data_IF_409987427607
#
_entry.id   IF_409987427607
#
_cell.length_a   1.000
_cell.length_b   1.000
_cell.length_c   1.000
_cell.angle_alpha   90.00
_cell.angle_beta   90.00
_cell.angle_gamma   90.00
#
_symmetry.space_group_name_H-M   'P 1'
#
loop_
_entity.id
_entity.type
_entity.pdbx_description
1 polymer ?
#
# COMPACT_ATOMS: atom_id res chain seq x y z
N UNK A 1 22.11 9.98 0.32
CA UNK A 1 22.74 10.46 1.38
C UNK A 1 23.38 11.92 1.48
N UNK A 2 22.83 12.98 1.99
CA UNK A 2 23.73 14.40 1.95
C UNK A 2 24.23 14.72 2.96
N UNK A 3 25.47 15.26 3.09
CA UNK A 3 26.25 15.93 4.62
C UNK A 3 25.99 17.16 4.25
N UNK A 4 25.23 18.53 5.55
CA UNK A 4 25.02 19.24 5.79
C UNK A 4 26.25 19.82 6.81
N UNK A 5 26.96 20.88 5.94
CA UNK A 5 28.00 21.44 7.18
C UNK A 5 27.69 22.57 7.36
N UNK A 6 27.40 23.06 8.58
CA UNK A 6 27.12 24.82 9.24
C UNK A 6 28.17 25.43 8.43
N UNK A 7 27.37 26.19 7.76
CA UNK A 7 28.18 27.78 7.20
C UNK A 7 28.99 28.57 8.07
N UNK A 8 30.11 27.72 9.07
CA UNK A 8 30.83 28.93 10.02
C UNK A 8 31.90 28.86 9.81
N UNK A 9 33.15 29.94 10.03
CA UNK A 9 34.26 29.72 9.85
C UNK A 9 35.15 28.93 10.89
N UNK A 10 34.51 28.27 12.06
CA UNK A 10 34.74 28.13 13.30
C UNK A 10 34.84 26.32 13.23
N UNK A 11 35.73 25.69 13.55
CA UNK A 11 35.98 23.98 13.45
C UNK A 11 35.21 23.11 14.34
N UNK A 12 33.59 22.95 13.82
CA UNK A 12 32.49 22.54 14.75
C UNK A 12 32.28 21.26 14.68
N UNK A 13 32.22 20.30 15.31
CA UNK A 13 32.15 18.97 14.80
C UNK A 13 30.07 18.14 14.63
N UNK A 14 29.54 19.38 14.42
CA UNK A 14 28.21 19.10 14.35
C UNK A 14 28.00 18.94 12.72
N UNK A 15 27.32 18.14 12.82
CA UNK A 15 26.92 17.65 11.09
C UNK A 15 25.32 17.04 11.07
N UNK A 16 25.26 17.34 10.39
CA UNK A 16 23.63 16.63 9.90
C UNK A 16 23.88 15.96 8.26
N UNK A 17 22.80 15.12 8.50
CA UNK A 17 23.01 13.92 7.26
C UNK A 17 21.30 13.63 6.97
N UNK A 18 20.98 14.11 5.49
CA UNK A 18 19.83 14.20 5.14
C UNK A 18 19.77 13.44 4.06
N UNK A 19 18.49 12.59 3.93
CA UNK A 19 18.63 11.90 2.42
C UNK A 19 18.45 12.67 1.31
N UNK A 20 19.04 12.09 0.15
CA UNK A 20 19.68 12.45 -0.97
C UNK A 20 18.69 13.14 -1.90
N UNK A 21 17.30 13.14 -1.72
CA UNK A 21 16.31 13.40 -2.18
C UNK A 21 15.64 14.48 -1.65
N UNK A 22 16.54 14.57 -0.38
CA UNK A 22 15.75 16.20 0.41
C UNK A 22 16.88 17.35 0.26
N UNK A 23 16.91 18.76 0.33
CA UNK A 23 17.31 19.49 0.07
C UNK A 23 17.03 20.27 1.46
N UNK A 24 18.13 20.37 1.93
CA UNK A 24 18.22 21.67 3.15
C UNK A 24 19.65 22.32 3.56
N UNK A 25 19.29 23.24 4.63
CA UNK A 25 20.41 24.16 5.23
C UNK A 25 20.78 23.80 6.65
N UNK A 26 21.85 23.84 7.12
CA UNK A 26 22.46 23.82 8.37
C UNK A 26 23.11 24.89 8.61
N UNK A 27 22.51 25.49 9.48
CA UNK A 27 22.94 27.15 9.54
C UNK A 27 22.76 27.18 11.26
N UNK A 28 23.81 28.28 11.75
CA UNK A 28 23.53 29.16 13.01
C UNK A 28 22.68 29.97 13.27
N UNK A 29 21.93 29.99 13.76
CA UNK A 29 20.81 30.96 14.35
C UNK A 29 21.65 32.24 15.02
N UNK A 30 21.62 33.29 13.88
CA UNK A 30 22.04 34.49 14.28
C UNK A 30 20.98 35.15 15.47
N UNK A 31 21.09 35.46 16.24
CA UNK A 31 20.60 36.56 17.43
C UNK A 31 19.04 36.16 17.79
N UNK A 32 19.14 36.09 19.05
CA UNK A 32 18.53 36.68 20.39
C UNK A 32 18.76 36.77 21.48
N UNK A 33 18.30 37.67 21.74
CA UNK A 33 18.99 38.84 22.84
C UNK A 33 18.76 37.98 23.86
N UNK A 34 18.46 36.91 24.24
CA UNK A 34 17.28 36.00 25.44
C UNK A 34 18.33 35.21 25.46
N UNK A 35 19.56 34.13 24.61
CA UNK A 35 20.30 33.08 24.69
C UNK A 35 20.63 32.76 25.99
N UNK A 36 20.50 32.29 26.59
CA UNK A 36 21.29 31.91 28.10
C UNK A 36 22.39 30.91 27.85
N UNK A 37 22.37 30.55 26.77
CA UNK A 37 23.46 29.42 26.50
C UNK A 37 24.65 29.78 25.62
N UNK A 38 25.69 29.61 26.32
CA UNK A 38 26.86 29.45 25.77
C UNK A 38 27.17 28.81 24.74
N UNK A 39 26.74 27.77 24.71
CA UNK A 39 26.63 27.55 22.90
C UNK A 39 25.79 27.67 21.62
N UNK A 40 26.45 27.41 20.73
CA UNK A 40 25.94 28.16 19.62
C UNK A 40 24.69 27.24 19.31
N UNK A 41 23.54 27.54 19.03
CA UNK A 41 22.11 27.32 18.28
C UNK A 41 22.11 27.32 17.01
N UNK A 42 21.89 25.91 16.67
CA UNK A 42 21.41 25.53 15.41
C UNK A 42 20.30 25.15 14.52
N UNK A 43 20.63 25.40 13.58
CA UNK A 43 18.59 25.57 12.54
C UNK A 43 19.26 24.56 11.62
N UNK A 44 17.80 23.19 11.44
CA UNK A 44 18.22 22.72 10.42
C UNK A 44 16.88 23.19 9.62
N UNK A 45 16.86 23.77 8.55
CA UNK A 45 16.03 23.99 7.36
C UNK A 45 15.88 22.84 6.12
N UNK A 46 14.83 22.16 6.44
CA UNK A 46 14.52 20.96 5.51
C UNK A 46 13.59 21.41 4.49
N UNK A 47 13.77 21.20 3.26
CA UNK A 47 12.62 21.03 1.95
C UNK A 47 12.28 20.73 2.05
N UNK A 48 10.82 20.49 2.26
CA UNK A 48 10.25 18.98 1.82
C UNK A 48 9.27 19.30 0.62
N UNK A 49 9.16 20.27 0.32
CA UNK A 49 8.24 20.53 -1.05
C UNK A 49 9.17 19.97 -2.56
N UNK A 50 10.73 19.51 -2.50
CA UNK A 50 11.26 18.64 -3.41
C UNK A 50 11.25 17.06 -3.51
N UNK A 51 10.18 16.63 -2.65
CA UNK A 51 10.06 15.08 -2.64
C UNK A 51 8.88 14.89 -3.53
N UNK A 52 9.26 14.61 -4.28
CA UNK A 52 7.94 14.08 -4.91
C UNK A 52 6.99 13.27 -4.53
N UNK A 53 6.02 13.10 -4.30
CA UNK A 53 4.67 12.40 -3.68
C UNK A 53 4.84 11.37 -4.38
N UNK A 54 5.86 10.46 -4.56
CA UNK A 54 6.20 9.34 -4.63
C UNK A 54 4.91 8.05 -4.77
N UNK A 55 3.60 8.60 -5.58
CA UNK A 55 2.52 7.73 -4.92
C UNK A 55 2.89 6.19 -4.62
N UNK A 56 2.31 5.39 -3.92
CA UNK A 56 2.86 4.22 -3.32
C UNK A 56 2.29 2.88 -3.76
N UNK A 57 1.12 3.74 -4.54
CA UNK A 57 0.46 2.72 -5.37
C UNK A 57 1.13 2.46 -6.49
N UNK A 58 1.86 3.54 -7.09
CA UNK A 58 2.52 3.31 -8.51
C UNK A 58 3.98 2.99 -8.34
N UNK A 59 4.55 2.55 -6.90
CA UNK A 59 5.99 2.65 -6.99
C UNK A 59 6.05 0.69 -7.73
N UNK A 60 7.05 0.81 -8.36
CA UNK A 60 7.60 -0.49 -8.94
C UNK A 60 8.34 -1.17 -7.80
N UNK A 61 8.75 -0.85 -6.63
CA UNK A 61 9.27 -1.52 -5.23
C UNK A 61 7.76 -1.97 -4.70
N UNK A 62 8.38 -3.26 -4.46
CA UNK A 62 7.78 -4.30 -3.25
C UNK A 62 8.56 -4.84 -2.11
N UNK A 63 7.82 -4.98 -1.20
CA UNK A 63 8.59 -5.42 -0.19
C UNK A 63 8.91 -6.59 0.07
N UNK A 64 10.03 -7.24 0.11
CA UNK A 64 10.82 -8.56 0.25
C UNK A 64 10.16 -9.13 1.77
N UNK A 65 9.14 -10.57 1.21
CA UNK A 65 8.67 -11.24 2.08
C UNK A 65 9.26 -12.77 2.65
N UNK A 66 10.76 -12.38 1.73
CA UNK A 66 11.69 -13.80 2.31
C UNK A 66 11.88 -13.96 3.67
N UNK A 67 11.91 -13.10 5.11
CA UNK A 67 12.09 -13.41 6.39
C UNK A 67 10.82 -12.80 7.07
N UNK A 68 9.42 -13.11 6.22
CA UNK A 68 8.21 -12.33 6.74
C UNK A 68 8.07 -13.13 8.67
N UNK A 69 8.46 -14.84 8.21
CA UNK A 69 8.39 -15.43 9.07
C UNK A 69 9.39 -15.82 10.20
N UNK A 70 10.41 -14.84 10.53
CA UNK A 70 11.28 -14.85 11.02
C UNK A 70 10.23 -14.24 12.86
N UNK A 71 10.16 -14.64 13.78
CA UNK A 71 9.87 -14.21 15.23
C UNK A 71 10.27 -13.29 15.70
N UNK A 72 11.60 -12.59 15.45
CA UNK A 72 12.18 -11.66 15.90
C UNK A 72 11.97 -10.32 14.96
N UNK A 73 12.04 -10.46 13.63
CA UNK A 73 11.10 -9.66 12.82
C UNK A 73 9.66 -8.95 12.65
N UNK A 74 8.92 -10.43 13.12
CA UNK A 74 7.47 -10.12 13.50
C UNK A 74 7.09 -9.20 14.85
N UNK A 75 7.99 -9.57 15.51
CA UNK A 75 8.00 -8.81 16.76
C UNK A 75 8.43 -7.36 17.03
N UNK A 76 9.61 -6.91 16.32
CA UNK A 76 10.13 -5.64 15.67
C UNK A 76 8.86 -4.47 15.06
N UNK A 77 8.45 -5.24 13.99
CA UNK A 77 7.61 -5.02 13.39
C UNK A 77 5.98 -4.19 14.34
N UNK A 78 5.66 -5.49 14.80
CA UNK A 78 4.48 -5.11 16.21
C UNK A 78 4.84 -4.20 17.17
N UNK A 79 6.06 -3.96 17.38
CA UNK A 79 6.33 -2.99 18.70
C UNK A 79 6.48 -1.51 17.55
N UNK A 80 6.66 -1.43 16.24
CA UNK A 80 7.05 -0.31 15.47
C UNK A 80 5.47 -0.08 15.05
N UNK A 81 4.57 -0.83 14.86
CA UNK A 81 3.04 -0.60 14.64
C UNK A 81 2.78 -0.15 16.35
N UNK A 82 2.97 -0.91 17.00
CA UNK A 82 2.39 -0.11 18.55
C UNK A 82 2.58 1.29 19.20
N UNK A 83 4.30 1.49 18.49
CA UNK A 83 4.92 2.79 18.18
C UNK A 83 3.54 4.10 17.84
N UNK A 84 3.27 3.77 16.46
CA UNK A 84 2.52 4.91 16.10
C UNK A 84 0.69 4.80 16.02
N UNK A 85 0.08 3.40 16.18
CA UNK A 85 -0.91 3.05 16.29
C UNK A 85 -1.81 4.41 16.94
N UNK A 86 -1.59 5.12 17.33
CA UNK A 86 -2.26 6.24 17.84
C UNK A 86 -2.76 7.32 17.36
N UNK A 87 -1.20 7.23 15.68
CA UNK A 87 -1.97 8.36 14.82
C UNK A 87 -2.45 7.82 13.94
N UNK A 88 -2.68 6.84 13.83
CA UNK A 88 -4.08 5.85 13.13
C UNK A 88 -5.08 5.92 13.73
N UNK A 89 -4.92 5.94 14.86
CA UNK A 89 -6.90 5.96 15.87
C UNK A 89 -7.34 7.52 15.28
N UNK A 90 -6.43 8.27 15.19
CA UNK A 90 -6.78 9.90 14.90
C UNK A 90 -7.17 9.70 13.56
N UNK A 91 -6.82 9.31 12.82
CA UNK A 91 -7.51 9.58 11.30
C UNK A 91 -8.43 8.27 11.54
N UNK A 92 -8.68 7.53 12.34
CA UNK A 92 -10.15 6.51 12.22
C UNK A 92 -11.10 6.98 13.30
N UNK A 93 -10.54 7.97 14.34
CA UNK A 93 -11.32 8.92 15.16
C UNK A 93 -12.08 9.80 13.92
N UNK A 94 -11.14 10.37 13.37
CA UNK A 94 -11.58 11.75 12.34
C UNK A 94 -13.04 10.92 11.08
N UNK A 95 -13.10 9.71 10.55
CA UNK A 95 -13.64 8.91 9.85
C UNK A 95 -14.95 9.32 10.82
N UNK A 96 -14.76 8.30 12.31
CA UNK A 96 -16.06 7.88 13.05
C UNK A 96 -16.68 9.52 13.37
N UNK A 97 -16.28 10.48 13.39
CA UNK A 97 -17.03 11.88 13.85
C UNK A 97 -16.99 12.72 12.68
N UNK A 98 -16.28 12.34 11.50
CA UNK A 98 -17.34 13.60 10.01
C UNK A 98 -18.81 13.80 10.09
N UNK A 99 -18.58 15.05 9.76
CA UNK A 99 -19.69 15.59 9.55
C UNK A 99 -19.46 16.67 8.29
N UNK A 100 -20.10 16.49 7.68
CA UNK A 100 -19.69 17.03 5.96
C UNK A 100 -20.24 18.31 6.27
N UNK A 101 -21.37 18.85 7.07
CA UNK A 101 -22.11 20.15 7.44
C UNK A 101 -20.79 21.39 7.54
N UNK A 102 -19.96 20.92 8.34
CA UNK A 102 -18.52 21.60 8.54
C UNK A 102 -16.79 21.51 7.62
N UNK A 103 -17.15 21.31 6.73
CA UNK A 103 -15.91 20.83 5.70
C UNK A 103 -16.06 20.75 4.38
N UNK A 104 -14.78 21.15 3.59
CA UNK A 104 -14.91 21.12 2.48
C UNK A 104 -14.45 19.83 1.60
N UNK A 105 -14.58 18.88 3.05
CA UNK A 105 -13.77 17.64 2.15
C UNK A 105 -14.85 17.00 1.96
N UNK A 106 -15.22 16.19 0.76
CA UNK A 106 -16.30 14.91 0.45
C UNK A 106 -15.88 13.77 1.24
N UNK A 107 -16.80 13.18 1.69
CA UNK A 107 -16.51 11.25 2.22
C UNK A 107 -15.24 10.81 1.54
N UNK A 108 -15.51 10.70 0.13
CA UNK A 108 -14.49 9.89 -0.57
C UNK A 108 -12.91 10.10 -0.02
N UNK A 109 -12.68 11.69 -0.37
CA UNK A 109 -11.28 11.96 -0.32
C UNK A 109 -11.04 11.55 1.49
N UNK A 110 -11.84 11.46 2.03
CA UNK A 110 -11.85 11.39 3.81
C UNK A 110 -11.05 9.72 3.67
N UNK A 111 -12.51 9.12 2.74
CA UNK A 111 -11.98 7.62 2.95
C UNK A 111 -10.92 7.26 2.63
N UNK A 112 -10.17 7.65 1.33
CA UNK A 112 -9.31 7.61 0.56
C UNK A 112 -7.97 8.28 1.87
N UNK A 113 -7.90 9.17 2.50
CA UNK A 113 -6.59 9.48 3.40
C UNK A 113 -6.34 9.22 4.19
N UNK A 114 -7.68 8.17 5.06
CA UNK A 114 -7.02 7.37 6.21
C UNK A 114 -6.70 5.72 5.50
N UNK A 115 -7.48 5.26 4.06
CA UNK A 115 -6.51 4.45 3.82
C UNK A 115 -5.59 4.60 3.46
N UNK A 116 -5.18 5.67 2.87
CA UNK A 116 -3.34 5.94 2.28
C UNK A 116 -2.44 5.81 3.73
N UNK A 117 -3.17 7.03 4.59
CA UNK A 117 -2.21 7.02 5.88
C UNK A 117 -2.58 5.42 6.24
N UNK A 118 -3.36 4.62 6.18
CA UNK A 118 -2.70 3.05 7.00
C UNK A 118 -1.56 2.34 6.29
N UNK A 119 -2.33 2.41 4.75
CA UNK A 119 -1.08 1.59 3.87
C UNK A 119 0.33 2.20 3.60
N UNK A 120 0.42 3.17 4.07
CA UNK A 120 1.89 3.98 3.76
C UNK A 120 2.92 4.26 5.30
N UNK A 121 1.92 3.84 6.32
CA UNK A 121 2.44 3.55 7.56
C UNK A 121 2.68 2.19 7.99
N UNK A 122 1.44 0.89 7.15
CA UNK A 122 2.13 -0.54 6.94
C UNK A 122 3.63 -0.36 6.37
N UNK A 123 4.12 0.49 4.81
CA UNK A 123 4.34 0.35 3.96
C UNK A 123 5.88 0.54 4.69
N UNK A 124 6.36 1.30 5.41
CA UNK A 124 7.34 2.21 5.90
C UNK A 124 7.68 1.18 6.80
N UNK A 125 6.87 0.65 7.54
CA UNK A 125 7.38 -0.28 9.17
C UNK A 125 8.15 -1.58 8.13
N UNK A 126 6.88 -1.70 7.41
CA UNK A 126 7.52 -3.47 6.14
C UNK A 126 9.02 -3.17 5.79
N UNK A 127 8.62 -1.92 4.63
CA UNK A 127 10.04 -1.75 4.07
C UNK A 127 11.60 -1.48 4.69
N UNK A 128 11.60 -0.99 6.44
CA UNK A 128 12.22 -0.61 7.59
C UNK A 128 13.26 -2.58 7.43
N UNK A 129 11.66 -3.19 7.99
CA UNK A 129 12.46 -4.38 8.22
C UNK A 129 12.57 -5.53 7.69
N UNK A 130 11.75 -5.24 6.69
CA UNK A 130 11.98 -6.59 5.30
C UNK A 130 12.84 -5.81 4.24
N UNK A 131 13.44 -4.63 3.84
CA UNK A 131 13.91 -4.07 3.18
C UNK A 131 12.67 -4.16 1.37
N UNK A 132 12.69 -3.95 0.78
CA UNK A 132 12.71 -3.79 -1.03
C UNK A 132 13.05 -4.14 -1.71
N UNK A 133 12.62 -4.77 -2.59
CA UNK A 133 12.75 -4.96 -3.96
C UNK A 133 12.23 -4.53 -5.27
N UNK A 134 12.88 -3.62 -6.65
CA UNK A 134 12.59 -3.41 -7.80
C UNK A 134 11.96 -4.88 -8.54
N UNK A 135 10.33 -4.22 -9.30
CA UNK A 135 10.16 -5.91 -9.95
C UNK A 135 10.91 -5.41 -11.11
N UNK A 136 11.31 -4.40 -11.63
CA UNK A 136 12.24 -4.27 -12.77
C UNK A 136 13.59 -5.08 -13.06
N UNK A 137 14.03 -4.91 -11.79
CA UNK A 137 15.93 -5.21 -11.51
C UNK A 137 15.45 -7.15 -11.33
N UNK A 138 14.67 -7.63 -10.51
CA UNK A 138 14.61 -9.05 -10.22
C UNK A 138 14.17 -9.81 -11.55
N UNK A 139 13.39 -9.19 -12.03
CA UNK A 139 13.20 -9.46 -13.84
C UNK A 139 14.40 -9.73 -14.63
N UNK A 140 15.28 -9.24 -14.44
CA UNK A 140 16.44 -8.90 -15.33
C UNK A 140 17.77 -9.78 -14.81
N UNK A 141 17.55 -10.40 -12.96
CA UNK A 141 18.80 -11.26 -13.34
C UNK A 141 18.41 -12.50 -12.27
N UNK A 142 17.69 -12.83 -13.25
CA UNK A 142 17.01 -14.54 -13.13
C UNK A 142 18.13 -15.67 -12.77
N UNK A 143 18.62 -15.50 -12.33
CA UNK A 143 19.95 -16.81 -11.74
C UNK A 143 18.81 -18.23 -11.85
N UNK A 144 19.67 -19.51 -12.37
CA UNK A 144 18.87 -20.93 -12.27
C UNK A 144 18.57 -21.49 -10.74
N UNK A 145 17.52 -21.05 -10.37
CA UNK A 145 17.71 -21.93 -8.94
C UNK A 145 18.02 -23.69 -8.83
N UNK A 146 19.34 -24.35 -8.41
CA UNK A 146 19.35 -25.64 -8.73
C UNK A 146 18.68 -25.74 -6.60
N UNK A 147 17.34 -26.34 -6.76
CA UNK A 147 16.73 -26.82 -5.68
C UNK A 147 15.47 -27.53 -6.04
N UNK A 148 15.34 -28.85 -6.09
CA UNK A 148 15.32 -29.92 -4.99
C UNK A 148 14.04 -29.77 -5.12
N UNK A 149 13.16 -31.16 -5.86
CA UNK A 149 12.38 -31.65 -5.89
C UNK A 149 11.10 -32.59 -4.70
N UNK A 150 12.17 -32.53 -3.69
CA UNK A 150 11.80 -32.73 -2.11
C UNK A 150 11.03 -32.34 -1.32
N UNK A 151 10.47 -30.71 -2.11
CA UNK A 151 9.30 -30.03 -1.37
C UNK A 151 8.24 -30.34 -2.04
N UNK A 152 7.84 -31.25 -2.51
CA UNK A 152 6.75 -31.78 -3.22
C UNK A 152 6.00 -32.18 -1.90
N UNK A 153 5.86 -32.91 -1.10
CA UNK A 153 5.14 -33.14 0.36
C UNK A 153 4.99 -32.20 1.17
N UNK A 154 5.32 -30.62 1.28
CA UNK A 154 5.01 -29.81 2.07
C UNK A 154 3.71 -29.31 1.72
N UNK A 155 2.91 -28.58 2.96
CA UNK A 155 1.64 -27.83 2.83
C UNK A 155 1.94 -26.58 1.55
N UNK A 156 3.28 -26.59 1.57
CA UNK A 156 3.65 -25.55 0.56
C UNK A 156 3.52 -25.64 -0.88
N UNK A 157 3.11 -26.61 -1.03
CA UNK A 157 3.74 -27.49 -2.64
C UNK A 157 3.23 -27.06 -3.45
N UNK A 158 1.79 -26.55 -3.41
CA UNK A 158 0.84 -26.02 -4.83
C UNK A 158 1.20 -24.79 -5.16
N UNK A 159 1.85 -23.74 -3.63
CA UNK A 159 2.48 -22.37 -4.42
C UNK A 159 3.94 -22.78 -5.12
N UNK A 160 4.87 -23.43 -4.53
CA UNK A 160 5.90 -24.44 -5.27
C UNK A 160 5.89 -24.70 -6.62
N UNK A 161 5.04 -25.30 -7.08
CA UNK A 161 4.54 -25.73 -7.81
C UNK A 161 3.95 -24.61 -9.07
N UNK A 162 3.35 -23.52 -8.47
CA UNK A 162 2.86 -22.49 -9.11
C UNK A 162 3.93 -21.39 -9.28
N UNK A 163 4.83 -21.42 -8.61
CA UNK A 163 6.15 -20.48 -8.93
C UNK A 163 6.72 -21.20 -9.92
N UNK A 164 7.38 -22.59 -9.44
CA UNK A 164 7.89 -23.12 -10.91
C UNK A 164 7.26 -23.53 -12.16
N UNK A 165 6.43 -23.60 -12.25
CA UNK A 165 5.35 -23.50 -13.15
C UNK A 165 5.11 -21.98 -13.91
N UNK A 166 5.25 -20.96 -13.55
CA UNK A 166 5.65 -19.30 -13.49
C UNK A 166 7.03 -19.60 -14.47
N UNK A 167 7.49 -19.83 -13.43
CA UNK A 167 9.35 -19.36 -14.11
C UNK A 167 9.64 -20.36 -15.18
N UNK A 168 8.86 -21.49 -15.38
CA UNK A 168 8.94 -21.87 -16.43
C UNK A 168 8.20 -21.66 -17.98
N UNK A 169 7.08 -20.86 -17.46
CA UNK A 169 6.45 -19.85 -18.61
C UNK A 169 7.30 -18.75 -18.70
N UNK A 170 7.96 -17.91 -17.48
CA UNK A 170 8.58 -16.84 -18.01
C UNK A 170 10.21 -17.20 -18.85
N UNK A 171 10.95 -18.22 -18.62
CA UNK A 171 12.07 -18.93 -19.67
C UNK A 171 10.98 -19.10 -21.47
N UNK A 172 9.69 -19.63 -21.06
CA UNK A 172 9.19 -19.80 -22.09
C UNK A 172 8.76 -19.00 -22.98
N UNK A 173 9.00 -17.50 -22.27
CA UNK A 173 8.86 -16.47 -23.30
C UNK A 173 9.46 -16.38 -24.51
N UNK A 174 10.64 -17.04 -24.82
CA UNK A 174 10.82 -16.55 -26.52
C UNK A 174 10.27 -17.34 -27.13
N UNK A 175 9.41 -18.43 -27.03
CA UNK A 175 9.05 -19.24 -28.16
C UNK A 175 7.15 -19.35 -27.34
N UNK A 176 6.67 -19.04 -26.47
CA UNK A 176 5.31 -19.51 -26.56
C UNK A 176 4.22 -18.60 -27.25
N UNK A 177 4.36 -19.06 -28.38
CA UNK A 177 3.40 -18.16 -29.25
C UNK A 177 1.92 -17.85 -28.57
N UNK A 178 1.33 -17.03 -28.46
CA UNK A 178 -0.26 -16.85 -28.26
C UNK A 178 -0.78 -17.21 -29.25
N UNK A 179 -1.85 -18.08 -30.09
CA UNK A 179 -2.43 -18.29 -31.33
C UNK A 179 -3.60 -18.00 -30.54
N UNK A 180 -4.65 -16.91 -31.64
CA UNK A 180 -5.84 -16.85 -31.55
C UNK A 180 -7.07 -18.12 -31.94
N UNK A 181 -8.35 -18.27 -30.99
CA UNK A 181 -8.86 -19.62 -31.17
C UNK A 181 -9.51 -19.70 -32.47
N UNK A 182 -9.11 -18.48 -33.32
CA UNK A 182 -9.35 -18.25 -34.53
C UNK A 182 -8.57 -18.35 -35.77
N UNK A 183 -8.01 -19.40 -36.64
CA UNK A 183 -6.78 -18.92 -37.63
C UNK A 183 -7.01 -17.59 -38.07
N UNK A 184 -8.72 -17.20 -38.38
CA UNK A 184 -8.32 -15.85 -39.48
C UNK A 184 -8.55 -14.49 -38.95
N UNK A 185 -8.06 -14.79 -37.15
CA UNK A 185 -8.03 -13.15 -36.56
C UNK A 185 -6.70 -13.66 -35.28
N UNK A 186 -6.36 -12.23 -35.51
CA UNK A 186 -5.05 -12.13 -34.89
C UNK A 186 -5.43 -12.34 -33.23
N UNK A 187 -4.53 -12.79 -32.22
CA UNK A 187 -4.71 -13.35 -30.89
C UNK A 187 -4.78 -11.91 -29.98
N UNK A 188 -4.58 -10.38 -30.63
CA UNK A 188 -4.84 -9.69 -30.14
C UNK A 188 -7.03 -9.22 -30.38
N UNK A 189 -6.91 -9.39 -31.53
CA UNK A 189 -8.63 -8.81 -31.48
C UNK A 189 -9.10 -10.11 -31.07
N UNK A 190 -8.90 -11.30 -31.29
CA UNK A 190 -9.55 -12.36 -30.47
C UNK A 190 -9.64 -12.05 -29.14
N UNK A 191 -8.98 -11.66 -28.33
CA UNK A 191 -8.70 -11.51 -26.73
C UNK A 191 -9.65 -10.05 -26.90
N UNK A 192 -9.55 -9.01 -27.31
CA UNK A 192 -10.59 -7.60 -27.85
C UNK A 192 -12.03 -8.46 -27.67
N UNK A 193 -12.26 -9.21 -28.93
CA UNK A 193 -13.62 -9.72 -28.98
C UNK A 193 -14.09 -10.58 -27.49
N UNK A 194 -13.42 -11.40 -27.24
CA UNK A 194 -14.06 -12.00 -26.28
C UNK A 194 -14.46 -11.05 -25.09
N UNK A 195 -13.41 -10.22 -24.57
CA UNK A 195 -14.00 -9.20 -23.41
C UNK A 195 -14.91 -8.12 -23.73
N UNK A 196 -14.61 -7.92 -24.99
CA UNK A 196 -16.05 -7.17 -25.36
C UNK A 196 -17.64 -7.75 -25.54
N UNK A 197 -17.57 -9.07 -25.21
CA UNK A 197 -18.96 -10.23 -25.31
C UNK A 197 -19.13 -10.12 -24.01
N UNK A 198 -18.00 -10.72 -22.89
CA UNK A 198 -18.06 -10.61 -22.00
C UNK A 198 -18.91 -9.66 -20.84
N UNK A 199 -17.65 -8.37 -21.29
CA UNK A 199 -18.47 -7.49 -20.56
C UNK A 199 -19.41 -6.50 -21.36
N UNK A 200 -19.98 -6.88 -22.33
CA UNK A 200 -21.11 -6.28 -23.49
C UNK A 200 -22.90 -5.48 -22.01
N UNK A 201 -22.61 -4.79 -22.15
CA UNK A 201 -23.65 -4.15 -21.10
C UNK A 201 -25.04 -4.81 -21.25
N UNK A 202 -25.39 -5.25 -20.26
CA UNK A 202 -27.11 -5.85 -20.57
C UNK A 202 -27.86 -4.40 -21.46
N UNK A 203 -28.58 -5.05 -22.27
CA UNK A 203 -29.51 -4.39 -23.08
C UNK A 203 -30.94 -3.85 -22.11
N UNK A 204 -30.78 -4.93 -21.20
CA UNK A 204 -31.78 -4.59 -19.96
C UNK A 204 -31.59 -3.20 -19.25
N UNK A 205 -32.84 -2.18 -19.55
CA UNK A 205 -32.40 -0.95 -18.79
C UNK A 205 -32.43 -1.26 -17.14
N UNK A 206 -31.21 -1.46 -16.75
CA UNK A 206 -30.98 -1.55 -15.46
C UNK A 206 -31.22 0.00 -14.40
N UNK A 207 -32.42 -0.08 -13.62
CA UNK A 207 -32.67 1.25 -13.14
C UNK A 207 -30.98 1.61 -12.45
N UNK A 208 -30.69 2.88 -12.93
CA UNK A 208 -29.33 3.27 -12.41
C UNK A 208 -30.00 3.70 -10.82
N UNK A 209 -29.38 3.03 -10.04
CA UNK A 209 -29.95 3.25 -8.30
C UNK A 209 -29.13 4.69 -8.19
N UNK A 210 -29.45 5.70 -8.13
CA UNK A 210 -28.94 7.08 -7.62
C UNK A 210 -29.05 6.54 -5.87
N UNK A 211 -27.68 6.56 -5.34
CA UNK A 211 -27.41 6.94 -4.10
C UNK A 211 -27.16 8.14 -3.57
N UNK A 212 -28.07 8.38 -3.07
CA UNK A 212 -27.83 9.84 -2.61
C UNK A 212 -26.43 9.69 -1.22
N UNK A 213 -25.51 10.85 -1.21
CA UNK A 213 -24.44 10.41 -0.71
C UNK A 213 -24.25 11.66 0.43
N UNK A 214 -25.61 12.53 0.29
CA UNK A 214 -25.09 14.05 0.97
C UNK A 214 -25.38 13.41 2.20
N UNK A 215 -25.76 12.09 2.96
CA UNK A 215 -26.04 12.28 4.33
C UNK A 215 -25.48 10.76 4.76
N UNK A 216 -24.23 10.49 5.90
CA UNK A 216 -24.18 9.44 6.46
C UNK A 216 -25.56 8.64 6.43
N UNK A 217 -25.17 7.16 6.09
CA UNK A 217 -26.37 5.86 6.42
C UNK A 217 -26.48 6.01 7.83
N UNK A 218 -28.20 6.59 8.18
CA UNK A 218 -28.69 6.69 9.33
C UNK A 218 -28.88 4.73 9.55
N UNK A 219 -28.02 4.25 10.15
CA UNK A 219 -28.35 2.87 11.01
C UNK A 219 -29.47 2.51 10.84
N UNK A 220 -30.12 1.92 9.93
CA UNK A 220 -31.31 0.13 10.00
C UNK A 220 -30.19 -0.76 10.54
N UNK A 221 -28.75 -0.94 10.32
CA UNK A 221 -28.06 -1.75 10.35
C UNK A 221 -27.29 -1.56 11.45
N UNK A 222 -26.97 -2.01 12.12
CA UNK A 222 -25.98 -2.41 13.14
C UNK A 222 -24.46 -2.73 12.31
N UNK A 223 -23.80 -2.07 12.26
CA UNK A 223 -22.51 -2.86 11.66
C UNK A 223 -21.47 -3.66 12.56
N UNK A 224 -21.77 -2.92 14.10
CA UNK A 224 -20.76 -4.07 14.74
C UNK A 224 -21.17 -5.11 15.43
N UNK A 225 -22.15 -5.97 14.70
CA UNK A 225 -22.48 -7.01 14.64
C UNK A 225 -22.09 -7.92 13.32
N UNK A 226 -21.78 -7.26 12.56
CA UNK A 226 -21.58 -7.86 10.97
C UNK A 226 -19.49 -7.64 11.14
N UNK A 227 -19.14 -6.67 11.45
CA UNK A 227 -17.79 -6.51 11.49
C UNK A 227 -17.00 -6.60 12.68
N UNK A 228 -16.72 -7.54 13.41
CA UNK A 228 -15.93 -7.73 14.67
C UNK A 228 -14.83 -8.04 14.81
N UNK A 229 -13.49 -8.08 15.16
CA UNK A 229 -12.21 -8.02 15.02
C UNK A 229 -12.08 -9.38 15.45
N UNK A 230 -12.98 -10.20 15.78
CA UNK A 230 -12.67 -11.77 15.52
C UNK A 230 -12.99 -12.24 14.53
N UNK A 231 -14.07 -11.62 13.32
CA UNK A 231 -14.24 -11.69 11.88
C UNK A 231 -13.18 -11.80 11.18
N UNK A 232 -12.64 -10.28 11.30
CA UNK A 232 -11.76 -9.46 10.61
C UNK A 232 -10.24 -10.38 10.32
N UNK A 233 -10.23 -11.06 12.17
CA UNK A 233 -9.46 -11.84 12.23
C UNK A 233 -9.37 -13.32 11.22
N UNK A 234 -9.86 -14.09 11.37
CA UNK A 234 -10.13 -15.03 10.64
C UNK A 234 -10.39 -15.03 9.34
N UNK A 235 -10.82 -13.75 8.46
CA UNK A 235 -10.40 -13.20 7.64
C UNK A 235 -9.27 -12.80 6.71
N UNK A 236 -8.78 -12.60 7.49
CA UNK A 236 -7.39 -12.35 6.91
C UNK A 236 -6.51 -13.58 6.90
N UNK A 237 -6.62 -14.43 8.33
CA UNK A 237 -5.71 -15.71 8.35
C UNK A 237 -6.55 -16.82 7.30
N UNK A 238 -7.80 -17.05 6.80
CA UNK A 238 -8.26 -17.71 5.85
C UNK A 238 -7.57 -17.37 4.17
N UNK A 239 -7.52 -15.83 4.02
CA UNK A 239 -7.11 -15.56 2.42
C UNK A 239 -5.60 -16.29 2.59
N UNK A 240 -5.69 -16.77 1.40
CA UNK A 240 -4.50 -17.61 0.78
C UNK A 240 -3.64 -16.91 0.23
N UNK A 241 -2.23 -17.26 0.85
CA UNK A 241 -0.72 -16.08 0.55
C UNK A 241 -0.16 -16.70 -0.74
N UNK A 242 -1.34 -17.37 -1.27
CA UNK A 242 -0.66 -17.03 -2.79
C UNK A 242 -1.45 -16.40 -4.09
N UNK A 243 -2.26 -15.48 -3.47
CA UNK A 243 -2.70 -14.21 -4.03
C UNK A 243 -1.59 -13.32 -4.07
N UNK A 244 -2.10 -12.95 -5.05
CA UNK A 244 -1.00 -11.63 -5.79
C UNK A 244 -1.61 -10.11 -4.57
N UNK A 245 -0.70 -9.72 -4.55
CA UNK A 245 -1.36 -7.90 -3.40
C UNK A 245 -1.62 -7.58 -4.98
N UNK A 246 -2.80 -6.65 -4.37
CA UNK A 246 -3.98 -5.68 -4.71
C UNK A 246 -2.87 -4.52 -5.84
N UNK A 247 -3.33 -3.16 -5.96
CA UNK A 247 -2.77 -2.11 -6.70
C UNK A 247 -1.98 -1.63 -5.36
N UNK A 248 -2.39 -1.81 -4.25
CA UNK A 248 -1.37 -1.40 -3.44
C UNK A 248 -0.36 -2.33 -2.95
N UNK A 249 0.83 -1.82 -2.22
CA UNK A 249 2.17 -2.29 -1.81
C UNK A 249 2.10 -3.65 -1.12
N UNK A 250 1.05 -3.87 -0.19
CA UNK A 250 0.83 -4.92 0.98
C UNK A 250 0.62 -6.11 0.45
N UNK A 251 1.49 -6.84 0.51
CA UNK A 251 0.66 -8.36 0.57
C UNK A 251 0.08 -8.93 1.87
N UNK A 252 -1.26 -10.00 1.61
CA UNK A 252 -1.27 -10.51 2.47
C UNK A 252 -0.76 -11.11 4.02
N UNK A 253 0.33 -11.60 3.36
CA UNK A 253 1.24 -12.20 4.38
C UNK A 253 1.93 -10.94 5.54
N UNK A 254 1.65 -9.68 5.21
CA UNK A 254 1.78 -8.52 6.02
C UNK A 254 0.99 -8.51 6.79
N UNK A 255 -0.64 -8.28 6.55
CA UNK A 255 -1.65 -8.53 7.40
C UNK A 255 -1.81 -9.55 8.11
N UNK A 256 -1.05 -10.66 7.59
CA UNK A 256 -0.80 -11.72 8.78
C UNK A 256 0.13 -11.67 10.02
N UNK A 257 1.03 -11.03 9.53
CA UNK A 257 1.96 -10.63 11.04
C UNK A 257 0.86 -9.62 11.75
N UNK A 258 0.57 -8.54 11.49
CA UNK A 258 -0.06 -7.57 11.96
C UNK A 258 -1.43 -7.90 12.71
N UNK A 259 -2.00 -9.30 12.27
CA UNK A 259 -3.23 -10.07 12.98
C UNK A 259 -3.20 -10.10 15.17
N UNK A 260 -1.68 -10.91 15.09
CA UNK A 260 -1.35 -10.78 16.15
C UNK A 260 -1.44 -9.81 17.16
N UNK A 261 -1.79 -8.51 16.75
CA UNK A 261 -2.08 -7.23 17.59
C UNK A 261 -3.58 -7.38 17.27
N UNK A 262 -4.34 -7.21 18.83
CA UNK A 262 -5.46 -7.16 19.00
C UNK A 262 -6.07 -5.81 18.56
N UNK A 263 -5.37 -4.07 18.80
CA UNK A 263 -5.72 -3.10 18.63
C UNK A 263 -5.46 -2.89 16.76
N UNK A 264 -4.34 -3.81 16.39
CA UNK A 264 -4.69 -3.67 14.94
C UNK A 264 -6.22 -4.15 14.20
N UNK A 265 -6.95 -5.03 14.69
CA UNK A 265 -8.15 -5.64 14.33
C UNK A 265 -8.94 -5.17 14.55
N UNK A 266 -9.02 -4.22 15.70
CA UNK A 266 -9.94 -2.95 15.94
C UNK A 266 -9.71 -1.75 15.38
N UNK A 267 -8.58 -1.49 14.92
CA UNK A 267 -8.43 -0.48 13.92
C UNK A 267 -8.68 -0.50 12.45
N UNK A 268 -8.79 -1.69 12.21
CA UNK A 268 -9.24 -2.12 10.85
C UNK A 268 -10.78 -2.54 10.94
N UNK A 269 -10.90 -3.03 12.09
CA UNK A 269 -13.10 -2.72 12.07
C UNK A 269 -13.63 -1.83 12.58
N UNK A 270 -12.91 -0.89 12.67
CA UNK A 270 -13.38 0.62 12.93
C UNK A 270 -13.40 1.54 11.90
N UNK A 271 -12.27 1.33 11.21
CA UNK A 271 -12.22 2.22 9.85
C UNK A 271 -13.20 1.40 8.78
N UNK A 272 -13.15 -0.15 8.70
CA UNK A 272 -14.60 -0.69 7.39
C UNK A 272 -15.73 -0.13 7.99
N UNK A 273 -16.32 -0.34 9.60
CA UNK A 273 -17.25 0.63 9.72
C UNK A 273 -17.57 1.79 8.89
N UNK A 274 -16.09 2.78 9.59
CA UNK A 274 -16.39 3.92 8.81
C UNK A 274 -16.63 4.03 7.54
N UNK A 275 -16.02 3.03 6.60
CA UNK A 275 -16.61 3.05 5.52
C UNK A 275 -18.09 2.31 4.80
N UNK A 276 -18.13 1.50 5.40
CA UNK A 276 -19.67 1.33 5.32
C UNK A 276 -20.53 2.45 5.26
N UNK A 277 -20.65 2.99 6.51
CA UNK A 277 -21.44 4.16 6.89
C UNK A 277 -21.41 5.56 6.18
N UNK A 278 -20.38 5.43 5.20
CA UNK A 278 -20.75 6.52 4.25
C UNK A 278 -20.98 5.99 2.70
N UNK A 279 -20.84 4.86 2.65
CA UNK A 279 -21.19 3.88 0.99
C UNK A 279 -19.75 4.15 0.48
N UNK A 280 -18.66 4.27 0.96
CA UNK A 280 -17.99 4.51 0.42
C UNK A 280 -16.32 3.73 0.19
N UNK A 281 -15.85 3.22 -0.61
CA UNK A 281 -14.47 2.53 -0.38
C UNK A 281 -13.17 3.14 -1.26
N UNK A 282 -11.92 2.95 -0.58
CA UNK A 282 -11.18 3.65 -0.98
C UNK A 282 -10.93 3.56 -2.54
N UNK A 283 -10.78 4.85 -3.46
CA UNK A 283 -10.76 5.23 -4.91
C UNK A 283 -9.59 3.83 -5.56
N UNK A 284 -8.39 3.53 -4.72
CA UNK A 284 -7.82 2.99 -5.24
C UNK A 284 -8.56 1.03 -5.27
N UNK A 285 -8.96 0.83 -5.00
CA UNK A 285 -9.83 -0.51 -4.95
C UNK A 285 -10.40 -1.06 -6.34
N UNK A 286 -10.99 0.32 -6.73
CA UNK A 286 -12.06 0.52 -7.74
C UNK A 286 -11.06 0.76 -9.37
N UNK A 287 -10.18 1.23 -9.48
CA UNK A 287 -9.28 1.32 -10.37
C UNK A 287 -9.05 0.19 -11.07
N UNK A 288 -9.02 -1.24 -10.20
CA UNK A 288 -8.60 -2.57 -11.19
C UNK A 288 -9.50 -2.53 -12.27
N UNK A 289 -10.41 -1.79 -12.61
CA UNK A 289 -12.11 -1.71 -12.91
C UNK A 289 -12.31 -0.69 -14.64
N UNK A 290 -11.24 0.44 -14.16
CA UNK A 290 -11.40 1.77 -14.42
C UNK A 290 -10.49 1.99 -15.93
N UNK A 291 -9.54 1.67 -15.82
CA UNK A 291 -8.08 2.03 -16.68
C UNK A 291 -8.16 1.52 -18.21
N UNK A 292 -9.25 1.09 -18.37
CA UNK A 292 -9.25 1.13 -20.01
C UNK A 292 -10.27 2.01 -21.27
N UNK A 293 -10.78 3.09 -20.40
CA UNK A 293 -11.45 4.01 -21.12
C UNK A 293 -11.08 5.81 -21.13
N UNK A 294 -9.65 6.09 -20.63
CA UNK A 294 -9.11 7.40 -20.29
C UNK A 294 -7.85 7.87 -21.44
N UNK A 295 -7.21 6.94 -22.14
CA UNK A 295 -6.15 7.15 -23.12
C UNK A 295 -7.00 7.17 -25.04
N UNK A 296 -7.73 7.99 -24.77
CA UNK A 296 -7.89 8.32 -26.46
C UNK A 296 -8.86 10.04 -26.16
N UNK A 297 -8.17 10.82 -25.99
CA UNK A 297 -8.59 12.10 -26.58
C UNK A 297 -7.35 13.37 -26.11
N UNK A 298 -6.18 13.01 -26.85
CA UNK A 298 -5.03 13.98 -27.75
C UNK A 298 -5.33 13.66 -29.21
#
# INVERSE_FOLDING_TARGET
>A
MKHLRPETDMDTPDHAYISSNISGTWDKLEFSDHILSDHLLMTLAINLTEIPEKDIFDSSEKINLTSINEPAIRHVMLAEYANISHLIDTAVYQIENYVLVNSEVGYGPLIDCCYNFLVEKLFIICSHNLGTYSINDSRSNFTPDTSCLDVLDSPQAASIAARIFKKSQFKAKRNAFIQSRFPSVSAADDVYSYYNDLYKPSTVETESYYVDHSDPITNSIDFKQFFTPTLVRSAILEYPSSKSSGPDPLHISIFKVFVESDHFLDTLTRMFIGFCRYGYTPSSWNTGFSNKNSSKNI
#
